data_IF_137136887097
#
_entry.id   IF_137136887097
#
_cell.length_a   1.000
_cell.length_b   1.000
_cell.length_c   1.000
_cell.angle_alpha   90.00
_cell.angle_beta   90.00
_cell.angle_gamma   90.00
#
_symmetry.space_group_name_H-M   'P 1'
#
loop_
_entity.id
_entity.type
_entity.pdbx_description
1 polymer ?
#
# COMPACT_ATOMS: atom_id res chain seq x y z
N UNK A 1 24.51 26.66 3.56
CA UNK A 1 25.61 26.08 4.38
C UNK A 1 26.95 26.83 5.14
N UNK A 2 26.98 27.00 6.05
CA UNK A 2 28.27 27.99 6.43
C UNK A 2 29.20 26.91 7.31
N UNK A 3 30.34 27.44 6.79
CA UNK A 3 31.59 26.84 7.73
C UNK A 3 32.25 28.02 8.33
N UNK A 4 32.74 27.36 9.29
CA UNK A 4 33.84 27.77 10.38
C UNK A 4 35.10 28.64 9.81
N UNK A 5 35.67 29.55 9.88
CA UNK A 5 36.68 30.02 9.51
C UNK A 5 37.11 30.59 7.87
N UNK A 6 35.95 30.38 7.13
CA UNK A 6 35.78 30.54 6.12
C UNK A 6 33.94 31.91 5.60
N UNK A 7 35.05 32.47 5.00
CA UNK A 7 33.86 33.96 4.38
C UNK A 7 32.67 33.00 3.41
N UNK A 8 32.83 32.63 3.11
CA UNK A 8 31.76 32.17 1.71
C UNK A 8 31.48 30.48 2.15
N UNK A 9 29.99 30.36 1.75
CA UNK A 9 29.50 28.82 1.99
C UNK A 9 28.55 28.51 0.86
N UNK A 10 28.14 27.56 1.34
CA UNK A 10 27.63 27.00 -0.01
C UNK A 10 26.03 26.55 0.26
N UNK A 11 25.28 26.60 -1.35
CA UNK A 11 23.87 26.56 -1.29
C UNK A 11 23.62 24.61 -1.00
N UNK A 12 22.61 25.05 -0.34
CA UNK A 12 21.62 23.94 -0.63
C UNK A 12 20.03 23.67 -0.80
N UNK A 13 19.11 23.00 -1.55
CA UNK A 13 17.89 23.33 -1.95
C UNK A 13 17.27 22.57 -0.74
N UNK A 14 16.13 22.84 -0.40
CA UNK A 14 15.02 21.91 0.00
C UNK A 14 13.69 21.39 -0.42
N UNK A 15 13.35 20.93 -0.88
CA UNK A 15 12.82 20.20 -1.44
C UNK A 15 11.12 20.02 -0.76
N UNK A 16 9.84 20.18 -1.22
CA UNK A 16 8.78 19.80 -0.63
C UNK A 16 8.07 18.66 -1.23
N UNK A 17 7.10 18.03 -0.36
CA UNK A 17 6.59 16.61 -1.32
C UNK A 17 4.87 16.85 -0.80
N UNK A 18 4.34 16.23 -1.88
CA UNK A 18 2.33 15.91 -1.16
C UNK A 18 2.43 14.75 -2.32
N UNK A 19 1.63 13.87 -1.21
CA UNK A 19 0.64 12.62 -1.05
C UNK A 19 -0.86 12.66 -1.28
N UNK A 20 -0.93 11.48 -1.97
CA UNK A 20 -2.49 11.05 -1.77
C UNK A 20 -2.27 9.69 -1.40
N UNK A 21 -3.07 9.26 0.27
CA UNK A 21 -3.16 7.61 0.35
C UNK A 21 -4.42 7.10 -0.11
N UNK A 22 -4.26 6.16 -0.92
CA UNK A 22 -5.22 5.04 -1.02
C UNK A 22 -5.36 4.24 0.07
N UNK A 23 -5.60 2.75 -0.79
CA UNK A 23 -6.32 1.60 0.31
C UNK A 23 -4.62 0.63 0.21
N UNK A 24 -4.50 0.22 1.25
CA UNK A 24 -3.45 -0.47 1.60
C UNK A 24 -3.48 -2.44 0.86
N UNK A 25 -2.83 -2.88 0.80
CA UNK A 25 -2.93 -3.58 -0.83
C UNK A 25 -2.38 -4.76 0.18
N UNK A 26 -3.35 -6.59 -0.25
CA UNK A 26 -2.37 -7.21 0.27
C UNK A 26 -1.22 -7.66 -0.43
N UNK A 27 -0.69 -8.88 0.18
CA UNK A 27 0.63 -9.21 -0.81
C UNK A 27 0.28 -9.33 -2.49
N UNK A 28 -1.11 -9.99 -2.29
CA UNK A 28 -1.34 -10.29 -4.16
C UNK A 28 -1.47 -8.74 -5.02
N UNK A 29 -2.13 -8.11 -3.96
CA UNK A 29 -2.40 -6.88 -4.78
C UNK A 29 -1.16 -6.04 -5.29
N UNK A 30 -0.02 -6.21 -3.84
CA UNK A 30 0.66 -5.33 -4.15
C UNK A 30 1.60 -6.01 -5.50
N UNK A 31 1.72 -7.43 -5.27
CA UNK A 31 2.73 -8.32 -6.52
C UNK A 31 2.06 -7.76 -7.73
N UNK A 32 0.79 -7.72 -8.00
CA UNK A 32 -0.08 -7.31 -9.10
C UNK A 32 0.47 -5.52 -9.66
N UNK A 33 0.17 -5.02 -8.18
CA UNK A 33 0.99 -3.52 -8.62
C UNK A 33 2.61 -3.45 -8.56
N UNK A 34 3.02 -4.04 -8.65
CA UNK A 34 4.71 -4.40 -9.22
C UNK A 34 4.80 -4.73 -10.31
N UNK A 35 4.16 -5.69 -10.69
CA UNK A 35 4.23 -6.38 -12.63
C UNK A 35 3.38 -5.20 -13.11
N UNK A 36 2.61 -4.37 -12.77
CA UNK A 36 2.32 -3.58 -13.87
C UNK A 36 3.12 -2.81 -13.83
N UNK A 37 3.73 -2.00 -12.54
CA UNK A 37 4.69 -0.94 -12.62
C UNK A 37 5.71 -1.07 -13.82
N UNK A 38 6.41 -2.52 -13.22
CA UNK A 38 7.63 -3.19 -14.04
C UNK A 38 7.06 -3.11 -15.61
N UNK A 39 5.97 -3.04 -15.82
CA UNK A 39 5.32 -3.70 -17.34
C UNK A 39 5.34 -2.09 -18.28
N UNK A 40 4.92 -1.10 -17.53
CA UNK A 40 4.51 0.28 -18.00
C UNK A 40 5.69 0.89 -18.17
N UNK A 41 7.07 -0.30 -17.71
CA UNK A 41 8.90 0.29 -17.94
C UNK A 41 8.92 2.06 -17.53
N UNK A 42 10.12 2.65 -17.65
CA UNK A 42 10.37 3.80 -18.14
C UNK A 42 10.14 4.71 -18.92
N UNK A 43 9.43 5.89 -19.25
CA UNK A 43 9.49 6.63 -19.95
C UNK A 43 10.26 7.74 -20.39
N UNK A 44 10.98 8.22 -21.45
CA UNK A 44 12.14 9.26 -21.56
C UNK A 44 11.31 10.73 -21.40
N UNK A 45 9.69 10.52 -21.81
CA UNK A 45 8.92 12.13 -21.56
C UNK A 45 7.23 11.48 -20.57
N UNK A 46 7.51 12.61 -19.20
CA UNK A 46 6.22 12.23 -18.42
C UNK A 46 5.03 12.02 -18.71
N UNK A 47 4.74 12.53 -20.28
CA UNK A 47 3.46 12.63 -20.61
C UNK A 47 3.23 11.43 -21.22
N UNK A 48 4.08 10.67 -22.13
CA UNK A 48 4.04 9.57 -22.79
C UNK A 48 4.32 8.30 -21.89
N UNK A 49 5.44 9.03 -20.63
CA UNK A 49 5.09 7.58 -19.50
C UNK A 49 3.88 7.55 -19.01
N UNK A 50 3.27 8.84 -18.33
CA UNK A 50 1.89 8.75 -17.88
C UNK A 50 0.43 8.30 -18.47
N UNK A 51 0.58 8.43 -19.92
CA UNK A 51 -0.41 7.84 -20.47
C UNK A 51 -0.01 6.14 -20.98
N UNK A 52 1.01 5.85 -20.97
CA UNK A 52 1.13 4.36 -20.66
C UNK A 52 1.08 3.83 -19.43
N UNK A 53 1.12 4.31 -18.25
CA UNK A 53 1.37 4.10 -16.89
C UNK A 53 -0.24 3.49 -17.04
N UNK A 54 -1.01 4.84 -17.05
CA UNK A 54 -3.01 4.36 -17.23
C UNK A 54 -2.90 3.22 -17.75
N UNK A 55 -3.02 3.59 -19.00
CA UNK A 55 -3.53 1.85 -19.81
C UNK A 55 -2.82 0.43 -19.69
N UNK A 56 -1.63 0.15 -18.65
CA UNK A 56 -0.94 -0.50 -18.60
C UNK A 56 -1.83 -1.04 -17.16
N UNK A 57 -2.53 -0.03 -16.10
CA UNK A 57 -3.11 0.16 -14.98
C UNK A 57 -4.73 -0.29 -15.32
N UNK A 58 -4.90 -0.55 -16.52
CA UNK A 58 -6.52 -0.85 -17.02
C UNK A 58 -6.79 -2.04 -16.00
N UNK A 59 -5.37 -2.88 -15.92
CA UNK A 59 -5.56 -4.46 -15.22
C UNK A 59 -5.73 -4.41 -13.93
N UNK A 60 -5.45 -3.36 -13.68
CA UNK A 60 -5.91 -3.22 -12.04
C UNK A 60 -7.13 -3.21 -11.80
N UNK A 61 -8.26 -3.96 -11.03
CA UNK A 61 -9.37 -3.55 -10.54
C UNK A 61 -9.86 -2.51 -10.23
N UNK A 62 -10.48 -1.36 -10.90
CA UNK A 62 -11.18 -0.13 -10.09
C UNK A 62 -12.10 0.25 -9.38
N UNK A 63 -12.55 -1.37 -8.79
CA UNK A 63 -13.59 -1.06 -7.96
C UNK A 63 -13.46 -2.28 -6.37
N UNK A 64 -14.21 -1.38 -5.60
CA UNK A 64 -13.84 -2.36 -4.09
C UNK A 64 -14.50 -3.17 -4.20
N UNK A 65 -15.30 -3.19 -4.65
CA UNK A 65 -15.93 -5.46 -4.79
C UNK A 65 -15.32 -6.10 -5.81
N UNK A 66 -14.53 -6.04 -6.82
CA UNK A 66 -13.75 -6.62 -7.26
C UNK A 66 -12.20 -6.59 -6.47
N UNK A 67 -12.23 -5.70 -5.90
CA UNK A 67 -10.64 -5.89 -4.75
C UNK A 67 -10.79 -6.79 -3.87
N UNK A 68 -12.10 -6.38 -3.28
CA UNK A 68 -12.81 -7.53 -2.09
C UNK A 68 -12.27 -8.57 -2.66
N UNK A 69 -13.12 -8.53 -3.75
CA UNK A 69 -13.24 -10.20 -4.17
C UNK A 69 -12.25 -11.27 -4.53
N UNK A 70 -11.26 -10.49 -5.04
CA UNK A 70 -9.80 -10.90 -6.10
C UNK A 70 -8.90 -11.16 -4.50
N UNK A 71 -9.40 -10.41 -3.21
CA UNK A 71 -8.12 -10.48 -2.39
C UNK A 71 -6.89 -9.20 -2.48
N UNK A 72 -7.04 -8.50 -3.03
CA UNK A 72 -6.14 -7.22 -3.96
C UNK A 72 -5.28 -6.49 -3.16
N UNK A 73 -6.62 -5.91 -2.06
CA UNK A 73 -6.89 -5.04 -1.05
C UNK A 73 -7.29 -5.03 0.22
N UNK A 74 -7.13 -4.59 1.65
CA UNK A 74 -7.53 -4.86 3.12
C UNK A 74 -8.92 -4.25 3.26
N UNK A 75 -9.98 -4.89 3.88
CA UNK A 75 -10.97 -4.20 4.90
C UNK A 75 -11.23 -4.18 5.64
N UNK A 76 -11.91 -3.01 6.10
CA UNK A 76 -12.44 -3.18 7.61
C UNK A 76 -13.99 -3.30 7.34
N UNK A 77 -14.19 -4.35 8.14
CA UNK A 77 -15.88 -4.62 8.07
C UNK A 77 -16.57 -4.41 9.40
N UNK A 78 -17.50 -3.63 9.36
CA UNK A 78 -18.57 -3.22 9.97
C UNK A 78 -20.36 -3.17 10.31
N UNK A 79 -21.01 -3.86 11.29
CA UNK A 79 -22.17 -4.15 11.13
C UNK A 79 -23.00 -2.40 10.72
N UNK A 80 -23.72 -2.33 9.86
CA UNK A 80 -25.47 -1.72 10.44
C UNK A 80 -26.09 -1.66 11.17
N UNK A 81 -26.94 -0.80 11.34
CA UNK A 81 -28.24 -1.17 12.44
C UNK A 81 -28.83 -1.65 11.68
N UNK A 82 -28.98 -2.30 10.73
CA UNK A 82 -30.01 -3.31 10.18
C UNK A 82 -29.03 -4.90 10.09
N UNK A 83 -27.66 -4.46 10.31
CA UNK A 83 -27.19 -5.74 10.42
C UNK A 83 -26.86 -6.04 12.21
N UNK A 84 -26.78 -5.55 13.04
CA UNK A 84 -26.85 -5.07 14.71
C UNK A 84 -28.25 -6.27 14.81
N UNK A 85 -29.60 -5.90 13.73
CA UNK A 85 -30.78 -6.33 14.31
C UNK A 85 -30.66 -7.99 14.01
N UNK A 86 -29.95 -8.33 13.12
CA UNK A 86 -30.10 -9.37 12.64
C UNK A 86 -28.32 -10.27 12.81
N UNK A 87 -28.21 -9.83 13.79
CA UNK A 87 -27.01 -10.36 14.12
C UNK A 87 -26.53 -11.83 14.69
N UNK A 88 -27.89 -12.77 14.87
CA UNK A 88 -27.92 -13.92 14.91
C UNK A 88 -27.52 -14.82 14.19
N UNK A 89 -27.80 -14.26 12.87
CA UNK A 89 -28.00 -15.09 11.43
C UNK A 89 -26.40 -15.00 10.82
N UNK A 90 -25.80 -14.19 10.87
CA UNK A 90 -24.23 -13.61 10.83
C UNK A 90 -23.11 -14.60 11.89
N UNK A 91 -22.72 -15.86 10.62
CA UNK A 91 -21.71 -16.66 11.54
C UNK A 91 -20.31 -16.70 10.76
N UNK A 92 -19.62 -17.28 11.73
CA UNK A 92 -18.08 -16.96 11.50
C UNK A 92 -18.16 -18.33 10.10
N UNK A 93 -17.18 -17.69 9.21
CA UNK A 93 -16.76 -18.07 7.94
C UNK A 93 -17.77 -17.43 6.90
N UNK A 94 -18.58 -16.94 6.92
CA UNK A 94 -19.65 -16.55 6.18
C UNK A 94 -19.11 -15.37 5.12
N UNK A 95 -19.68 -15.54 3.97
CA UNK A 95 -19.21 -14.83 2.78
C UNK A 95 -19.94 -13.21 3.58
N UNK A 96 -19.18 -12.24 3.53
CA UNK A 96 -19.69 -10.95 3.59
C UNK A 96 -20.29 -10.26 2.50
N UNK A 97 -19.63 -10.85 1.14
CA UNK A 97 -20.80 -10.17 0.09
C UNK A 97 -22.41 -10.34 0.08
N UNK A 98 -22.55 -11.31 0.42
CA UNK A 98 -24.35 -11.24 0.49
C UNK A 98 -24.86 -10.05 1.77
N UNK A 99 -24.23 -10.12 2.99
CA UNK A 99 -24.58 -9.42 3.90
C UNK A 99 -24.04 -8.07 3.69
N UNK A 100 -23.44 -7.69 2.52
CA UNK A 100 -22.67 -6.78 2.13
C UNK A 100 -24.17 -5.93 1.18
N UNK A 101 -24.69 -6.58 0.57
CA UNK A 101 -26.00 -6.10 -0.51
C UNK A 101 -27.16 -6.26 0.05
N UNK A 102 -27.45 -7.22 1.21
CA UNK A 102 -28.20 -6.98 2.31
C UNK A 102 -28.44 -5.91 3.20
N UNK A 103 -27.26 -4.66 2.98
CA UNK A 103 -27.25 -3.47 3.78
C UNK A 103 -27.14 -3.70 5.25
N UNK A 104 -26.44 -5.40 5.53
CA UNK A 104 -26.12 -5.37 7.22
C UNK A 104 -24.61 -5.12 7.72
N UNK A 105 -23.62 -5.69 6.57
CA UNK A 105 -22.60 -5.49 6.50
C UNK A 105 -22.12 -4.53 5.83
N UNK A 106 -20.70 -3.46 6.22
CA UNK A 106 -20.17 -2.59 5.35
C UNK A 106 -18.71 -2.86 5.02
N UNK A 107 -17.77 -3.05 4.10
CA UNK A 107 -16.99 -2.85 4.05
C UNK A 107 -16.17 -1.96 3.62
N UNK A 108 -15.06 -1.41 4.02
CA UNK A 108 -14.49 0.11 4.14
C UNK A 108 -13.06 -0.17 3.50
N UNK A 109 -12.55 0.26 2.39
CA UNK A 109 -11.07 0.51 2.44
C UNK A 109 -10.36 0.53 3.51
N UNK A 110 -9.16 -0.16 3.69
CA UNK A 110 -8.15 0.38 4.79
C UNK A 110 -7.12 0.96 4.66
N UNK A 111 -7.19 2.45 4.68
CA UNK A 111 -6.12 3.60 4.25
C UNK A 111 -4.54 2.92 4.14
N UNK A 112 -3.82 3.14 3.14
CA UNK A 112 -2.47 2.91 3.17
C UNK A 112 -1.60 4.07 4.62
N UNK A 113 -0.89 3.17 5.20
CA UNK A 113 -0.06 4.10 6.35
C UNK A 113 1.31 4.53 6.24
N UNK A 114 1.60 3.36 5.17
CA UNK A 114 3.12 3.23 4.96
C UNK A 114 3.68 3.84 3.68
N UNK A 115 4.81 3.77 3.11
CA UNK A 115 5.18 4.53 2.09
C UNK A 115 5.42 3.52 0.55
N UNK A 116 5.47 4.08 -0.56
CA UNK A 116 6.17 3.33 -2.00
C UNK A 116 7.69 3.35 -1.80
N UNK A 117 8.04 2.13 -2.17
CA UNK A 117 9.74 2.08 -1.79
C UNK A 117 10.46 2.79 -2.80
N UNK A 118 9.90 4.30 -3.56
CA UNK A 118 10.11 5.22 -3.85
C UNK A 118 10.64 6.68 -2.96
N UNK A 119 11.57 7.20 -3.13
CA UNK A 119 12.05 8.35 -2.84
C UNK A 119 11.54 9.58 -3.52
N UNK A 120 10.41 10.62 -2.94
CA UNK A 120 10.45 11.75 -3.50
C UNK A 120 11.80 12.75 -3.98
N UNK A 121 13.51 12.42 -3.30
CA UNK A 121 14.36 13.10 -3.14
C UNK A 121 15.38 12.65 -4.58
N UNK A 122 14.75 11.71 -5.09
CA UNK A 122 15.61 11.29 -6.52
C UNK A 122 16.54 10.69 -5.98
N UNK A 123 17.06 10.20 -4.58
CA UNK A 123 18.43 10.07 -4.02
C UNK A 123 18.27 8.29 -4.40
N UNK A 124 17.43 7.78 -4.13
CA UNK A 124 16.62 6.43 -4.78
C UNK A 124 16.43 6.47 -5.72
N UNK A 125 17.28 6.06 -6.51
CA UNK A 125 16.53 6.22 -8.29
C UNK A 125 15.50 5.61 -8.27
N UNK A 126 14.69 6.11 -9.45
CA UNK A 126 13.36 6.39 -9.64
C UNK A 126 13.37 4.76 -10.49
N UNK A 127 12.12 4.75 -10.27
CA UNK A 127 11.67 3.07 -11.12
C UNK A 127 11.53 3.89 -12.55
N UNK A 128 12.24 4.89 -12.81
CA UNK A 128 12.49 5.65 -14.21
C UNK A 128 14.04 5.60 -14.56
N UNK A 129 14.80 5.11 -13.82
CA UNK A 129 16.21 5.21 -14.23
C UNK A 129 16.75 3.67 -14.31
N UNK A 130 17.94 3.90 -15.82
CA UNK A 130 17.87 3.24 -16.33
C UNK A 130 19.30 1.76 -16.46
N UNK A 131 19.17 1.70 -15.22
CA UNK A 131 20.53 0.63 -14.42
C UNK A 131 19.10 -0.57 -13.48
N UNK A 132 19.48 -1.81 -14.42
CA UNK A 132 18.70 -2.75 -13.44
C UNK A 132 19.64 -3.90 -13.00
N UNK A 133 20.46 -2.61 -11.93
CA UNK A 133 21.01 -4.03 -10.52
C UNK A 133 20.10 -4.82 -10.35
N UNK A 134 20.29 -5.90 -10.00
CA UNK A 134 19.35 -6.84 -9.26
C UNK A 134 19.21 -6.88 -7.93
N UNK A 135 18.44 -5.97 -7.49
CA UNK A 135 18.16 -6.07 -6.06
C UNK A 135 18.25 -7.77 -5.27
N UNK A 136 19.68 -8.39 -5.14
CA UNK A 136 19.84 -9.27 -3.90
C UNK A 136 18.82 -8.87 -3.22
N UNK A 137 17.77 -9.60 -2.43
CA UNK A 137 16.83 -9.18 -1.25
C UNK A 137 18.09 -9.17 -0.31
N UNK A 138 18.39 -7.68 0.23
CA UNK A 138 19.68 -7.58 1.34
C UNK A 138 18.97 -7.97 2.56
N UNK A 139 18.93 -9.51 2.89
CA UNK A 139 18.99 -9.72 4.45
C UNK A 139 19.93 -9.33 5.15
N UNK A 140 21.06 -9.02 4.89
CA UNK A 140 22.21 -8.66 5.79
C UNK A 140 22.02 -7.13 5.95
N UNK A 141 21.82 -6.53 4.88
CA UNK A 141 20.98 -4.97 5.38
C UNK A 141 19.79 -4.45 6.46
N UNK A 142 19.06 -5.59 6.47
CA UNK A 142 17.90 -5.34 7.24
C UNK A 142 18.18 -5.89 8.91
N UNK A 143 19.28 -6.66 8.88
CA UNK A 143 19.70 -7.48 10.46
C UNK A 143 20.49 -6.35 11.18
N UNK A 144 21.29 -5.62 10.31
CA UNK A 144 21.92 -4.29 10.67
C UNK A 144 21.07 -3.15 11.02
N UNK A 145 19.74 -2.94 10.03
CA UNK A 145 19.21 -1.82 10.50
C UNK A 145 18.60 -1.90 12.00
N UNK A 146 18.18 -3.54 11.97
CA UNK A 146 17.34 -3.55 13.30
C UNK A 146 18.26 -3.82 14.64
N UNK A 147 19.50 -4.02 14.22
CA UNK A 147 20.42 -3.85 15.50
C UNK A 147 20.75 -2.52 15.92
N UNK A 148 21.27 -1.57 14.86
CA UNK A 148 21.25 -0.14 14.80
C UNK A 148 19.72 0.30 15.69
N UNK A 149 18.22 -0.05 14.81
CA UNK A 149 17.15 0.67 15.92
C UNK A 149 16.97 -0.08 17.11
N UNK A 150 17.33 -1.00 17.79
CA UNK A 150 17.48 -1.94 18.76
C UNK A 150 15.83 -2.38 18.64
N UNK A 151 15.55 -3.11 17.48
CA UNK A 151 14.08 -4.09 17.84
C UNK A 151 13.42 -4.17 16.13
N UNK A 152 13.02 -5.35 16.25
CA UNK A 152 12.76 -5.60 15.11
C UNK A 152 11.30 -4.38 14.23
N UNK A 153 11.72 -4.38 12.75
CA UNK A 153 10.69 -3.60 12.27
C UNK A 153 9.44 -4.77 12.13
N UNK A 154 8.37 -4.07 12.31
CA UNK A 154 6.95 -4.28 11.67
C UNK A 154 6.42 -4.78 10.52
N UNK A 155 5.94 -5.90 10.36
CA UNK A 155 5.42 -6.51 9.32
C UNK A 155 3.80 -5.54 8.18
N UNK A 156 3.80 -4.36 8.34
CA UNK A 156 3.23 -3.85 7.62
C UNK A 156 2.10 -4.88 6.87
N UNK A 157 1.97 -5.57 6.32
CA UNK A 157 1.09 -7.05 5.62
C UNK A 157 0.19 -7.46 6.78
N UNK A 158 1.04 -7.91 8.09
CA UNK A 158 0.65 -8.63 9.45
C UNK A 158 -0.26 -7.37 9.92
N UNK A 159 -0.18 -6.27 10.12
CA UNK A 159 -0.61 -4.85 10.77
C UNK A 159 -2.12 -5.16 10.48
N UNK A 160 -1.97 -4.98 8.60
CA UNK A 160 -3.58 -4.94 7.98
C UNK A 160 -4.26 -6.10 8.31
N UNK A 161 -3.87 -7.24 8.31
CA UNK A 161 -4.52 -8.51 7.94
C UNK A 161 -5.14 -8.05 9.72
N UNK A 162 -4.64 -8.37 10.90
CA UNK A 162 -5.06 -8.11 12.22
C UNK A 162 -5.53 -7.28 12.01
N UNK A 163 -5.58 -6.00 11.37
CA UNK A 163 -7.13 -4.86 11.32
C UNK A 163 -8.00 -5.42 10.70
N UNK A 164 -8.22 -6.13 9.55
CA UNK A 164 -8.79 -6.67 9.03
C UNK A 164 -9.75 -7.27 9.76
N UNK A 165 -8.91 -8.73 9.72
CA UNK A 165 -9.59 -10.19 10.96
C UNK A 165 -10.05 -9.77 12.17
N UNK A 166 -9.59 -8.53 12.96
CA UNK A 166 -10.23 -8.18 14.11
C UNK A 166 -11.62 -7.41 13.81
N UNK A 167 -11.76 -6.59 12.69
CA UNK A 167 -13.24 -6.25 12.19
C UNK A 167 -14.10 -7.19 11.82
N UNK A 168 -13.54 -8.26 11.21
CA UNK A 168 -14.22 -9.68 10.89
C UNK A 168 -14.69 -9.96 11.88
N UNK A 169 -14.08 -10.31 12.92
CA UNK A 169 -14.65 -10.75 14.73
C UNK A 169 -15.02 -10.30 15.37
N UNK A 170 -15.57 -8.56 14.79
CA UNK A 170 -16.28 -8.11 15.43
C UNK A 170 -17.64 -8.08 14.61
N UNK A 171 -17.77 -8.12 13.36
CA UNK A 171 -18.87 -8.74 12.72
C UNK A 171 -19.77 -10.32 12.89
N UNK A 172 -18.54 -10.96 13.54
CA UNK A 172 -19.29 -12.53 13.47
C UNK A 172 -18.85 -12.89 12.62
N UNK A 173 -18.01 -12.54 11.76
CA UNK A 173 -17.65 -13.14 10.35
C UNK A 173 -16.26 -14.36 10.54
N UNK A 174 -15.68 -14.03 12.01
CA UNK A 174 -14.53 -15.14 11.93
C UNK A 174 -14.39 -15.41 13.75
#
# INVERSE_FOLDING_TARGET
MLFAGQKQGTHTARFGEIEQRGVALTPKGRQLYDDLLRNAGTGQDNLTHQMHLQETFRTFPDSEFLMRQQGLAWFRYRLTPSGEAHRQAIHPGDDPQPLIERGWVVAQPITYEDFLPVSAAGIFQSNLGNETQTRSHGNASREAFEQALGCPVLDEFQLYQEAEERSKRRCGLL
#
